data_IF_548904983430
#
_entry.id   IF_548904983430
#
_cell.length_a   1.000
_cell.length_b   1.000
_cell.length_c   1.000
_cell.angle_alpha   90.00
_cell.angle_beta   90.00
_cell.angle_gamma   90.00
#
_symmetry.space_group_name_H-M   'P 1'
#
loop_
_entity.id
_entity.type
_entity.pdbx_description
1 polymer ?
#
# COMPACT_ATOMS: atom_id res chain seq x y z
N UNK A 1 14.85 15.37 -2.57
CA UNK A 1 13.26 15.54 -1.99
C UNK A 1 13.00 14.34 -1.53
N UNK A 2 12.20 14.81 -0.21
CA UNK A 2 11.37 13.68 0.98
C UNK A 2 10.29 13.29 -0.40
N UNK A 3 10.16 12.09 -0.24
CA UNK A 3 9.01 11.26 -0.66
C UNK A 3 7.51 11.55 0.05
N UNK A 4 6.57 11.93 -0.30
CA UNK A 4 5.40 12.17 0.54
C UNK A 4 4.74 10.46 0.65
N UNK A 5 4.34 10.49 2.30
CA UNK A 5 3.85 8.95 3.04
C UNK A 5 2.49 9.38 2.59
N UNK A 6 2.17 8.04 2.03
CA UNK A 6 0.39 7.32 1.34
C UNK A 6 0.10 7.13 2.61
N UNK A 7 0.89 5.97 3.15
CA UNK A 7 0.28 5.15 4.20
C UNK A 7 1.44 4.34 5.01
N UNK A 8 1.12 3.13 5.73
CA UNK A 8 2.06 2.29 6.20
C UNK A 8 1.31 0.87 6.34
N UNK A 9 2.22 -0.02 5.69
CA UNK A 9 1.93 -1.65 5.83
C UNK A 9 1.35 -1.62 7.54
N UNK A 10 0.14 -2.60 7.52
CA UNK A 10 -0.68 -3.14 8.89
C UNK A 10 0.01 -4.24 8.80
N UNK A 11 -0.29 -4.82 7.97
CA UNK A 11 -0.82 -6.56 7.79
C UNK A 11 0.10 -6.99 6.68
N UNK A 12 0.44 -8.31 6.20
CA UNK A 12 1.03 -8.64 5.21
C UNK A 12 0.13 -10.39 5.16
N UNK A 13 -0.59 -10.48 4.04
CA UNK A 13 -0.96 -11.67 3.71
C UNK A 13 -0.20 -12.53 2.60
N UNK A 14 0.78 -13.74 3.27
CA UNK A 14 2.01 -14.02 1.97
C UNK A 14 1.12 -15.16 1.29
N UNK A 15 -0.15 -15.86 1.54
CA UNK A 15 -0.49 -16.35 0.99
C UNK A 15 -1.48 -16.09 -0.08
N UNK A 16 -1.60 -14.68 -0.43
CA UNK A 16 -2.87 -13.87 -1.22
C UNK A 16 -1.74 -12.75 -2.09
N UNK A 17 -0.72 -12.12 -1.27
CA UNK A 17 0.38 -11.19 -1.55
C UNK A 17 -0.35 -10.27 -1.50
N UNK A 18 -1.18 -9.88 -0.70
CA UNK A 18 -1.99 -8.90 -0.48
C UNK A 18 -1.20 -7.74 0.73
N UNK A 19 -1.21 -6.66 0.74
CA UNK A 19 -0.64 -5.72 1.85
C UNK A 19 -1.55 -5.32 2.08
N UNK A 20 -1.62 -4.94 3.04
CA UNK A 20 -2.83 -4.02 3.91
C UNK A 20 -2.43 -2.55 4.57
N UNK A 21 -2.82 -1.59 4.18
CA UNK A 21 -2.07 -0.49 4.17
C UNK A 21 -3.59 0.80 4.96
N UNK A 22 -2.58 1.15 6.22
CA UNK A 22 -3.12 2.16 6.77
C UNK A 22 -3.05 3.54 5.63
N UNK A 23 -4.18 4.11 5.12
CA UNK A 23 -4.00 5.22 4.44
C UNK A 23 -3.29 6.31 4.90
N UNK A 24 -2.55 7.71 4.33
CA UNK A 24 -2.57 8.31 5.43
C UNK A 24 -2.92 9.54 4.50
N UNK A 25 -2.77 9.32 3.18
CA UNK A 25 -2.79 10.22 2.30
C UNK A 25 -3.62 9.96 1.39
N UNK A 26 -4.64 10.23 0.72
CA UNK A 26 -5.43 9.90 -0.99
C UNK A 26 -4.86 9.16 -1.82
N UNK A 27 -5.16 8.16 -1.90
CA UNK A 27 -4.37 6.56 -3.13
C UNK A 27 -5.43 6.83 -3.84
N UNK A 28 -5.08 5.93 -5.31
CA UNK A 28 -6.20 5.85 -6.13
C UNK A 28 -5.29 4.41 -7.23
N UNK A 29 -6.07 3.56 -7.50
CA UNK A 29 -5.59 2.97 -8.70
C UNK A 29 -4.94 3.80 -10.43
N UNK A 30 -4.46 3.26 -10.36
CA UNK A 30 -3.28 3.51 -10.95
C UNK A 30 -1.93 4.47 -10.66
N UNK A 31 -2.06 4.70 -9.39
CA UNK A 31 -0.99 5.43 -8.32
C UNK A 31 0.46 4.77 -8.24
N UNK A 32 1.38 5.17 -9.00
CA UNK A 32 2.67 4.53 -8.37
C UNK A 32 3.23 4.87 -7.19
N UNK A 33 3.55 3.82 -6.46
CA UNK A 33 4.20 3.76 -5.03
C UNK A 33 5.19 3.74 -4.51
N UNK A 34 6.15 3.99 -4.03
CA UNK A 34 7.44 3.16 -3.06
C UNK A 34 7.33 2.97 -1.52
N UNK A 35 7.24 1.37 -1.80
CA UNK A 35 6.80 0.53 -0.38
C UNK A 35 8.68 0.29 -0.29
N UNK A 36 8.78 0.97 1.13
CA UNK A 36 10.32 1.49 1.66
C UNK A 36 9.82 0.56 3.17
N UNK A 37 10.89 -0.16 3.39
CA UNK A 37 11.30 -0.49 4.78
C UNK A 37 12.54 -1.34 5.51
N UNK A 38 12.77 -1.59 6.31
CA UNK A 38 14.28 -2.21 6.95
C UNK A 38 14.69 -3.15 5.42
N UNK A 39 13.51 -4.11 5.20
CA UNK A 39 13.97 -4.71 4.31
C UNK A 39 13.68 -4.72 2.79
N UNK A 40 12.90 -4.15 2.82
CA UNK A 40 11.53 -3.58 1.55
C UNK A 40 11.91 -2.49 1.32
N UNK A 41 12.39 -2.15 -0.38
CA UNK A 41 12.27 -1.29 -1.37
C UNK A 41 12.13 -1.54 -2.55
N UNK A 42 10.94 -1.46 -3.12
CA UNK A 42 10.01 -1.47 -4.18
C UNK A 42 9.53 -0.66 -4.72
N UNK A 43 9.07 -0.39 -6.06
CA UNK A 43 8.05 0.64 -6.57
C UNK A 43 7.37 -0.45 -7.12
N UNK A 44 6.12 0.06 -6.84
CA UNK A 44 4.98 -0.62 -7.84
C UNK A 44 3.56 0.63 -8.46
N UNK A 45 2.52 -0.10 -9.26
CA UNK A 45 1.63 0.60 -9.52
C UNK A 45 0.46 -0.13 -9.01
N UNK A 46 -0.49 0.99 -8.21
CA UNK A 46 -1.76 0.18 -7.44
C UNK A 46 -2.67 -0.01 -8.46
N UNK A 47 -3.01 -1.33 -8.95
CA UNK A 47 -3.75 -2.27 -10.30
C UNK A 47 -5.08 -2.19 -9.15
N UNK A 48 -4.76 -2.94 -8.00
CA UNK A 48 -6.49 -3.29 -7.22
C UNK A 48 -6.30 -3.05 -5.86
N UNK A 49 -7.21 -2.29 -5.54
CA UNK A 49 -7.68 -2.02 -3.79
C UNK A 49 -8.30 -2.51 -3.39
N UNK A 50 -8.83 -3.51 -2.17
CA UNK A 50 -9.57 -4.01 -1.37
C UNK A 50 -10.33 -3.22 -0.42
N UNK A 51 -11.61 -2.82 0.08
CA UNK A 51 -11.78 -2.28 1.28
C UNK A 51 -13.11 -3.16 1.91
N UNK A 52 -12.92 -4.15 2.79
CA UNK A 52 -14.34 -4.67 3.11
C UNK A 52 -14.82 -6.05 2.57
N UNK A 53 -13.79 -6.55 1.91
CA UNK A 53 -14.09 -7.57 0.74
C UNK A 53 -14.39 -6.91 -0.34
N UNK A 54 -14.50 -5.61 -0.75
CA UNK A 54 -15.22 -4.79 -2.19
C UNK A 54 -13.99 -4.27 -2.46
N UNK A 55 -14.08 -4.24 -4.03
CA UNK A 55 -12.85 -3.36 -4.82
C UNK A 55 -13.52 -2.14 -5.02
N UNK A 56 -12.24 -1.21 -4.61
CA UNK A 56 -12.56 0.19 -4.39
C UNK A 56 -11.25 0.56 -5.65
N UNK A 57 -11.54 2.08 -6.15
CA UNK A 57 -10.60 2.93 -6.84
C UNK A 57 -9.57 4.01 -6.01
N UNK A 58 -10.39 4.53 -4.99
CA UNK A 58 -9.79 5.05 -4.11
C UNK A 58 -9.88 5.03 -2.85
N UNK A 59 -8.60 5.45 -2.35
CA UNK A 59 -8.68 4.80 -0.77
C UNK A 59 -8.67 6.79 0.06
N UNK A 60 -9.31 6.61 0.92
CA UNK A 60 -9.50 8.24 1.50
C UNK A 60 -8.42 8.00 3.40
N UNK A 61 -7.76 9.47 3.66
CA UNK A 61 -6.78 8.99 5.00
C UNK A 61 -8.14 8.17 6.03
N UNK A 62 -7.49 7.58 7.07
CA UNK A 62 -7.65 6.51 7.31
C UNK A 62 -8.24 5.36 7.53
N UNK A 63 -8.09 4.79 6.03
CA UNK A 63 -8.86 3.67 5.92
C UNK A 63 -7.66 2.73 5.98
N UNK A 64 -8.07 1.32 6.21
CA UNK A 64 -7.14 0.29 5.65
C UNK A 64 -7.65 -0.38 4.59
N UNK A 65 -6.65 -0.47 3.58
CA UNK A 65 -7.06 -1.07 2.69
C UNK A 65 -6.14 -2.45 2.27
N UNK A 66 -6.23 -3.37 0.96
CA UNK A 66 -5.44 -4.00 0.84
C UNK A 66 -5.19 -4.01 -0.36
N UNK A 67 -3.49 -3.99 -0.95
CA UNK A 67 -3.44 -4.01 -2.03
C UNK A 67 -2.79 -5.03 -2.34
N UNK A 68 -2.43 -5.91 -3.79
CA UNK A 68 -1.78 -6.58 -4.45
C UNK A 68 -0.12 -6.13 -4.36
N UNK A 69 0.50 -6.40 -3.58
CA UNK A 69 1.99 -6.29 -4.09
C UNK A 69 2.63 -7.19 -4.71
N UNK A 70 3.99 -6.72 -5.92
CA UNK A 70 4.72 -8.07 -6.18
C UNK A 70 5.86 -8.97 -5.40
N UNK A 71 5.87 -7.83 -4.21
CA UNK A 71 7.15 -8.51 -3.63
C UNK A 71 6.68 -8.42 -2.09
N UNK A 72 7.28 -9.26 -1.06
CA UNK A 72 7.10 -9.78 0.23
C UNK A 72 7.36 -8.21 0.98
N UNK A 73 6.30 -7.47 1.72
CA UNK A 73 6.33 -6.72 2.42
C UNK A 73 6.10 -6.90 4.11
N UNK A 74 6.50 -6.02 4.84
CA UNK A 74 5.94 -6.10 6.22
C UNK A 74 5.55 -5.48 7.37
N UNK A 75 5.12 -5.56 8.39
CA UNK A 75 4.23 -4.54 8.93
C UNK A 75 4.96 -3.44 9.71
N UNK A 76 5.01 -2.30 9.39
CA UNK A 76 5.63 -0.98 9.33
C UNK A 76 6.60 -0.42 8.51
N UNK A 77 6.31 -1.17 7.65
CA UNK A 77 6.91 -0.46 6.29
C UNK A 77 6.06 0.21 5.61
N UNK A 78 6.70 1.65 5.07
CA UNK A 78 5.85 2.85 4.37
C UNK A 78 5.62 2.70 3.24
N UNK A 79 4.69 3.16 3.01
CA UNK A 79 3.93 3.53 1.40
C UNK A 79 4.27 4.96 0.86
N UNK A 80 5.02 4.91 -0.05
CA UNK A 80 5.69 6.60 -0.13
C UNK A 80 5.17 6.92 -1.44
N UNK A 81 4.71 7.99 -1.97
CA UNK A 81 4.96 8.10 -3.39
C UNK A 81 5.95 8.53 -4.50
N UNK A 82 5.82 7.17 -5.47
CA UNK A 82 6.83 7.52 -6.06
C UNK A 82 6.90 8.45 -7.28
#
# INVERSE_FOLDING_TARGET
MAEKKLGEITHYFDHISVGIIKVASPIKVGDKVHIKGHTTDFEQEIKEMQLDHGSIETAKKGQEVGIKVKEHVREGDEVLKA
#
